data_IF_265464766390
#
_entry.id   IF_265464766390
#
_cell.length_a   1.000
_cell.length_b   1.000
_cell.length_c   1.000
_cell.angle_alpha   90.00
_cell.angle_beta   90.00
_cell.angle_gamma   90.00
#
_symmetry.space_group_name_H-M   'P 1'
#
loop_
_entity.id
_entity.type
_entity.pdbx_description
1 polymer ?
#
# COMPACT_ATOMS: atom_id res chain seq x y z
N UNK A 1 13.18 -4.70 -7.56
CA UNK A 1 13.62 -3.38 -7.66
C UNK A 1 14.30 -2.65 -6.94
N UNK A 2 14.74 -1.23 -7.14
CA UNK A 2 15.53 -0.15 -5.96
C UNK A 2 14.30 0.56 -5.55
N UNK A 3 15.13 1.56 -4.56
CA UNK A 3 14.08 2.61 -4.25
C UNK A 3 13.43 3.17 -4.62
N UNK A 4 14.19 3.68 -5.47
CA UNK A 4 13.62 4.97 -6.73
C UNK A 4 12.07 4.21 -7.55
N UNK A 5 12.66 2.99 -8.15
CA UNK A 5 11.72 1.85 -8.82
C UNK A 5 10.35 1.84 -8.09
N UNK A 6 10.63 1.70 -6.93
CA UNK A 6 9.38 1.58 -6.03
C UNK A 6 8.60 2.44 -5.71
N UNK A 7 9.52 4.09 -5.80
CA UNK A 7 8.66 5.25 -5.42
C UNK A 7 8.20 5.76 -6.64
N UNK A 8 8.77 5.43 -7.49
CA UNK A 8 7.70 5.58 -8.76
C UNK A 8 6.53 4.31 -9.12
N UNK A 9 6.81 2.83 -8.93
CA UNK A 9 5.28 2.18 -9.47
C UNK A 9 4.50 2.48 -8.04
N UNK A 10 4.77 3.17 -6.60
CA UNK A 10 3.39 3.39 -5.76
C UNK A 10 2.86 5.08 -6.27
N UNK A 11 3.26 5.98 -7.12
CA UNK A 11 3.46 6.98 -7.41
C UNK A 11 3.85 7.89 -6.33
N UNK A 12 4.60 7.48 -5.56
CA UNK A 12 4.87 8.66 -4.42
C UNK A 12 6.37 8.80 -4.31
N UNK A 13 6.59 9.53 -2.95
CA UNK A 13 8.13 10.23 -2.77
C UNK A 13 9.57 8.10 -2.49
N UNK A 14 10.69 9.04 -2.75
CA UNK A 14 11.70 7.98 -2.33
C UNK A 14 11.58 7.88 -0.34
N UNK A 15 10.92 9.68 0.13
CA UNK A 15 11.17 9.91 1.63
C UNK A 15 9.97 8.54 2.43
N UNK A 16 9.27 9.11 1.61
CA UNK A 16 8.14 7.83 1.56
C UNK A 16 8.29 6.43 2.10
N UNK A 17 8.92 6.16 0.86
CA UNK A 17 9.11 4.58 0.30
C UNK A 17 10.15 4.56 2.03
N UNK A 18 11.19 5.52 2.22
CA UNK A 18 12.14 5.15 3.44
C UNK A 18 11.36 5.25 5.06
N UNK A 19 10.71 5.89 4.86
CA UNK A 19 10.08 5.90 5.90
C UNK A 19 8.95 4.86 6.22
N UNK A 20 8.13 3.83 5.78
CA UNK A 20 7.68 2.52 5.36
C UNK A 20 8.78 1.60 5.84
N UNK A 21 9.68 1.55 5.10
CA UNK A 21 11.07 0.48 5.27
C UNK A 21 11.37 1.03 6.41
N UNK A 22 11.81 2.11 7.49
CA UNK A 22 11.99 2.42 8.96
C UNK A 22 10.82 1.81 9.73
N UNK A 23 9.84 1.62 9.53
CA UNK A 23 8.92 1.30 10.32
C UNK A 23 8.26 0.17 9.95
N UNK A 24 8.91 -0.97 9.09
CA UNK A 24 8.85 -2.03 8.32
C UNK A 24 7.39 -2.57 8.05
N UNK A 25 7.10 -1.32 7.45
CA UNK A 25 5.62 -0.97 6.81
C UNK A 25 5.39 -1.73 5.70
N UNK A 26 6.50 -1.93 4.49
CA UNK A 26 6.74 -2.31 3.48
C UNK A 26 7.42 -3.77 3.32
N UNK A 27 7.38 -4.31 2.67
CA UNK A 27 8.33 -5.62 2.23
C UNK A 27 9.08 -5.42 1.73
N UNK A 28 10.54 -5.80 2.04
CA UNK A 28 11.60 -5.82 1.44
C UNK A 28 12.90 -6.42 1.63
N UNK A 29 14.06 -6.64 0.70
CA UNK A 29 15.10 -7.86 0.94
C UNK A 29 16.22 -6.70 1.35
N UNK A 30 17.06 -7.01 2.21
CA UNK A 30 18.34 -7.04 2.79
C UNK A 30 19.35 -7.21 2.04
N UNK A 31 19.84 -6.88 1.11
CA UNK A 31 20.89 -7.22 0.24
C UNK A 31 22.13 -6.44 0.50
N UNK A 32 23.43 -7.28 1.76
CA UNK A 32 24.36 -6.51 1.89
C UNK A 32 23.50 -4.86 2.43
N UNK A 33 24.39 -3.70 1.68
CA UNK A 33 24.36 -2.35 2.07
C UNK A 33 22.51 -2.14 1.51
N UNK A 34 22.50 -2.55 0.53
CA UNK A 34 21.57 -1.81 -0.75
C UNK A 34 19.96 -2.57 0.07
N UNK A 35 18.74 -2.16 -0.30
CA UNK A 35 17.54 -2.50 -0.52
C UNK A 35 16.84 -3.09 -2.24
N UNK A 36 16.66 -3.92 -1.36
CA UNK A 36 15.65 -4.74 -2.87
C UNK A 36 14.16 -4.74 -2.35
N UNK A 37 13.50 -5.18 -3.65
CA UNK A 37 11.79 -5.33 -3.56
C UNK A 37 11.73 -5.79 -4.74
N UNK A 38 10.82 -6.88 -4.15
CA UNK A 38 10.41 -7.99 -5.30
C UNK A 38 8.96 -7.14 -5.46
N UNK A 39 8.63 -7.13 -6.86
CA UNK A 39 7.06 -6.70 -7.32
C UNK A 39 5.99 -7.12 -6.86
N UNK A 40 6.26 -8.71 -6.93
CA UNK A 40 5.53 -9.13 -6.09
C UNK A 40 5.00 -9.31 -4.69
N UNK A 41 6.07 -9.26 -4.25
CA UNK A 41 5.45 -8.87 -2.77
C UNK A 41 5.13 -7.20 -2.32
N UNK A 42 5.39 -6.61 -2.98
CA UNK A 42 4.30 -5.48 -3.28
C UNK A 42 3.48 -5.45 -3.55
N UNK A 43 2.91 -6.09 -4.57
CA UNK A 43 1.64 -5.95 -5.25
C UNK A 43 0.64 -7.09 -3.85
N UNK A 44 0.92 -7.72 -3.26
CA UNK A 44 0.48 -8.71 -2.29
C UNK A 44 0.05 -7.96 -1.13
N UNK A 45 1.45 -6.87 -0.83
CA UNK A 45 1.42 -5.66 0.56
C UNK A 45 0.19 -4.77 -0.35
N UNK A 46 -0.11 -4.48 -1.04
CA UNK A 46 -1.09 -3.39 -1.51
C UNK A 46 -2.32 -3.94 -1.52
N UNK A 47 -2.54 -5.25 -2.08
CA UNK A 47 -3.75 -5.75 -1.73
C UNK A 47 -4.49 -5.95 -0.54
N UNK A 48 -3.23 -6.73 0.34
CA UNK A 48 -3.67 -6.85 1.73
C UNK A 48 -3.77 -5.47 2.84
N UNK A 49 -3.38 -4.37 1.89
CA UNK A 49 -3.37 -3.24 2.91
C UNK A 49 -4.46 -2.11 2.39
N UNK A 50 -5.46 -2.58 0.92
CA UNK A 50 -6.47 -2.16 0.59
C UNK A 50 -7.85 -1.84 1.56
N UNK A 51 -8.11 -1.17 2.04
CA UNK A 51 -9.36 -1.05 2.42
C UNK A 51 -9.87 -0.91 1.64
N UNK A 52 -11.40 -1.81 2.00
CA UNK A 52 -12.50 -1.57 1.13
C UNK A 52 -13.39 -0.46 1.63
N UNK A 53 -13.86 0.48 0.36
CA UNK A 53 -14.77 1.48 0.97
C UNK A 53 -16.18 0.88 1.08
N UNK A 54 -16.23 0.93 2.66
CA UNK A 54 -17.76 0.50 3.35
C UNK A 54 -18.67 1.40 2.49
N UNK A 55 -19.47 0.55 1.83
CA UNK A 55 -20.98 1.58 1.81
C UNK A 55 -21.83 2.52 2.67
N UNK A 56 -21.56 3.44 2.47
CA UNK A 56 -22.25 4.10 3.90
C UNK A 56 -23.73 3.94 4.11
N UNK A 57 -23.82 3.58 2.69
CA UNK A 57 -25.75 3.30 2.71
C UNK A 57 -25.96 1.49 3.23
N UNK A 58 -24.96 0.94 3.70
CA UNK A 58 -25.00 -0.50 4.48
C UNK A 58 -24.81 0.43 6.42
N UNK A 59 -24.23 0.75 6.34
CA UNK A 59 -23.96 1.13 8.07
C UNK A 59 -24.96 2.30 8.44
N UNK A 60 -24.72 3.48 7.50
CA UNK A 60 -26.27 4.48 8.03
C UNK A 60 -27.86 3.76 7.49
N UNK A 61 -28.39 2.83 8.32
CA UNK A 61 -29.21 2.27 7.55
C UNK A 61 -30.66 2.88 7.15
N UNK A 62 -29.96 3.11 5.96
CA UNK A 62 -30.72 3.94 5.53
C UNK A 62 -32.24 3.44 4.66
N UNK A 63 -33.45 3.57 5.44
CA UNK A 63 -34.92 3.41 4.49
C UNK A 63 -34.80 4.03 3.67
N UNK A 64 -34.51 4.26 2.24
CA UNK A 64 -34.46 4.93 1.27
C UNK A 64 -36.21 4.30 0.84
N UNK A 65 -37.02 4.85 1.78
CA UNK A 65 -38.52 4.75 1.24
C UNK A 65 -38.58 5.04 -0.79
N UNK A 66 -38.88 4.62 -1.43
CA UNK A 66 -39.05 4.82 -2.68
C UNK A 66 -40.53 5.68 -2.92
N UNK A 67 -40.51 7.00 -3.48
CA UNK A 67 -41.38 7.36 -4.33
C UNK A 67 -41.39 7.29 -5.24
#
# INVERSE_FOLDING_TARGET
MDLASVAAYLHTTERHVRALVARRAIPYLKVGKYLRFDQADIDDWLDSSRVEVADWRIIAGQSLRTI
#
